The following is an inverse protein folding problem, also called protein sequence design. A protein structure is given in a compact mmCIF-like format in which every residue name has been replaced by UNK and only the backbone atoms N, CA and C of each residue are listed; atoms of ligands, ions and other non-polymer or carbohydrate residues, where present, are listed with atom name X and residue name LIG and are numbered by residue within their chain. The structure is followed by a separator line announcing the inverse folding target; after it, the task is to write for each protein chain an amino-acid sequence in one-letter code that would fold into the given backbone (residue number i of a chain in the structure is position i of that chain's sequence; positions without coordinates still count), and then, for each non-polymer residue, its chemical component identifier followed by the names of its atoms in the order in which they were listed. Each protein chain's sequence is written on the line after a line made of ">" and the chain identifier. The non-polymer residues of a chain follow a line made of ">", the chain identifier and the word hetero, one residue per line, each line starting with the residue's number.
data_IF_800620883693
#
_entry.id   IF_800620883693
#
_cell.length_a   1.000
_cell.length_b   1.000
_cell.length_c   1.000
_cell.angle_alpha   90.00
_cell.angle_beta   90.00
_cell.angle_gamma   90.00
#
_symmetry.space_group_name_H-M   'P 1'
#
loop_
_entity.id
_entity.type
_entity.pdbx_description
1 polymer ?
#
# COMPACT_ATOMS: atom_id res chain seq x y z
N UNK A 1 -13.70 3.40 -20.39
CA UNK A 1 -13.52 2.34 -19.46
C UNK A 1 -14.66 1.34 -20.27
N UNK A 2 -13.93 -0.23 -20.00
CA UNK A 2 -14.79 -1.04 -20.73
C UNK A 2 -15.80 -1.74 -19.56
N UNK A 3 -17.33 -1.68 -19.85
CA UNK A 3 -18.14 -2.28 -19.21
C UNK A 3 -18.18 -3.66 -18.51
N UNK A 4 -18.93 -3.68 -17.45
CA UNK A 4 -18.30 -5.00 -16.48
C UNK A 4 -18.40 -6.31 -17.24
N UNK A 5 -19.54 -6.28 -18.29
CA UNK A 5 -19.98 -7.51 -19.29
C UNK A 5 -18.58 -7.47 -20.48
N UNK A 6 -18.05 -6.58 -20.72
CA UNK A 6 -17.22 -7.12 -21.57
C UNK A 6 -15.45 -7.50 -20.88
N UNK A 7 -15.37 -7.31 -19.62
CA UNK A 7 -14.54 -7.76 -18.59
C UNK A 7 -14.91 -9.06 -18.04
N UNK A 8 -15.97 -9.50 -18.00
CA UNK A 8 -16.32 -10.88 -18.07
C UNK A 8 -16.22 -11.73 -19.18
N UNK A 9 -16.83 -11.25 -19.96
CA UNK A 9 -16.06 -12.03 -21.44
C UNK A 9 -14.81 -12.16 -21.98
N UNK A 10 -14.34 -11.06 -21.34
CA UNK A 10 -12.53 -10.89 -21.88
C UNK A 10 -12.04 -12.26 -21.38
N UNK A 11 -12.09 -12.44 -20.14
CA UNK A 11 -11.72 -12.98 -18.97
C UNK A 11 -11.84 -14.18 -19.19
N UNK A 12 -13.27 -15.09 -19.93
CA UNK A 12 -13.57 -16.36 -20.23
C UNK A 12 -13.52 -16.94 -21.82
N UNK A 13 -12.99 -15.63 -22.45
CA UNK A 13 -12.13 -15.83 -23.72
C UNK A 13 -10.72 -16.30 -23.58
N UNK A 14 -9.91 -15.41 -22.68
CA UNK A 14 -8.49 -15.78 -22.30
C UNK A 14 -8.66 -17.50 -21.79
N UNK A 15 -9.72 -17.74 -20.59
CA UNK A 15 -9.34 -19.00 -20.24
C UNK A 15 -10.22 -20.19 -20.79
N UNK A 16 -9.87 -21.70 -20.90
CA UNK A 16 -10.26 -22.51 -21.08
C UNK A 16 -11.71 -23.20 -20.56
N UNK A 17 -11.37 -22.27 -19.15
CA UNK A 17 -12.50 -23.03 -17.89
C UNK A 17 -13.04 -21.93 -17.90
N UNK A 18 -14.70 -21.41 -17.97
CA UNK A 18 -15.37 -20.02 -18.12
C UNK A 18 -15.89 -20.14 -16.85
N UNK A 19 -15.43 -19.20 -15.93
CA UNK A 19 -15.60 -19.26 -14.34
C UNK A 19 -16.07 -17.74 -14.37
N UNK A 20 -15.83 -16.95 -14.27
CA UNK A 20 -15.94 -15.55 -14.25
C UNK A 20 -17.14 -15.18 -14.47
N UNK A 21 -18.30 -14.72 -13.57
CA UNK A 21 -19.59 -14.63 -13.59
C UNK A 21 -19.65 -12.94 -13.39
N UNK A 22 -19.16 -12.33 -12.58
CA UNK A 22 -19.17 -10.89 -12.32
C UNK A 22 -17.73 -9.84 -12.86
N UNK A 23 -17.87 -8.68 -12.64
CA UNK A 23 -16.28 -7.86 -12.82
C UNK A 23 -16.77 -7.00 -12.47
N UNK A 24 -16.28 -6.13 -11.29
CA UNK A 24 -16.54 -4.58 -10.81
C UNK A 24 -15.02 -3.76 -10.59
N UNK A 25 -14.98 -2.98 -11.44
CA UNK A 25 -14.34 -1.67 -10.81
C UNK A 25 -14.22 -0.69 -9.83
N UNK A 26 -13.21 -0.60 -9.11
CA UNK A 26 -12.87 -0.12 -7.61
C UNK A 26 -12.28 1.28 -8.10
N UNK A 27 -12.96 2.35 -7.11
CA UNK A 27 -12.12 3.82 -7.82
C UNK A 27 -10.67 3.84 -7.56
N UNK A 28 -9.87 2.68 -7.10
CA UNK A 28 -8.65 2.66 -6.87
C UNK A 28 -7.51 2.33 -8.27
N UNK A 29 -9.08 1.87 -9.29
CA UNK A 29 -8.61 1.84 -10.33
C UNK A 29 -8.54 -0.32 -10.85
N UNK A 30 -8.28 -0.51 -9.76
CA UNK A 30 -8.40 -2.44 -9.37
C UNK A 30 -9.86 -2.61 -10.41
N UNK A 31 -9.49 -4.23 -10.59
CA UNK A 31 -10.49 -4.83 -11.23
C UNK A 31 -11.29 -6.19 -9.95
N UNK A 32 -12.31 -6.09 -9.22
CA UNK A 32 -12.71 -7.10 -8.78
C UNK A 32 -13.01 -8.26 -9.38
N UNK A 33 -13.16 -9.66 -9.31
CA UNK A 33 -13.54 -10.54 -10.34
C UNK A 33 -14.19 -11.42 -9.51
N UNK A 34 -15.43 -12.08 -9.85
CA UNK A 34 -16.18 -12.72 -9.23
C UNK A 34 -16.08 -14.16 -9.74
N UNK A 35 -15.81 -15.22 -9.56
CA UNK A 35 -16.43 -16.45 -9.77
C UNK A 35 -17.31 -17.19 -9.44
N UNK A 36 -17.83 -18.10 -10.19
CA UNK A 36 -19.14 -18.64 -10.17
C UNK A 36 -18.79 -20.14 -9.08
N UNK A 37 -17.70 -20.52 -8.28
CA UNK A 37 -17.47 -21.75 -7.30
C UNK A 37 -16.10 -21.24 -6.91
N UNK A 38 -15.56 -22.31 -5.90
CA UNK A 38 -14.06 -21.79 -5.10
C UNK A 38 -13.28 -22.20 -6.07
N UNK A 39 -13.06 -23.69 -6.93
CA UNK A 39 -12.60 -24.26 -7.80
C UNK A 39 -12.33 -23.69 -9.06
N UNK A 40 -13.25 -22.65 -9.78
CA UNK A 40 -12.87 -22.00 -10.51
C UNK A 40 -12.14 -20.70 -10.05
N UNK A 41 -12.79 -20.41 -8.66
CA UNK A 41 -11.72 -18.96 -8.61
C UNK A 41 -9.89 -19.72 -8.32
N UNK A 42 -9.59 -21.11 -7.38
CA UNK A 42 -8.26 -21.58 -7.10
C UNK A 42 -7.69 -21.91 -8.44
N UNK A 43 -8.24 -22.11 -9.44
CA UNK A 43 -7.70 -22.58 -11.23
C UNK A 43 -7.46 -21.28 -11.77
N UNK A 44 -8.54 -20.09 -11.38
CA UNK A 44 -7.95 -19.00 -12.05
C UNK A 44 -6.53 -18.61 -11.16
N UNK A 45 -6.21 -18.45 -10.22
CA UNK A 45 -5.40 -18.01 -9.35
C UNK A 45 -3.96 -18.77 -9.69
N UNK A 46 -3.89 -20.24 -9.84
CA UNK A 46 -3.10 -20.61 -10.35
C UNK A 46 -1.92 -20.22 -12.02
N UNK A 47 -3.14 -20.38 -12.42
CA UNK A 47 -3.16 -20.18 -13.76
C UNK A 47 -3.23 -18.70 -13.86
N UNK A 48 -2.43 -18.05 -14.00
CA UNK A 48 -2.50 -16.23 -14.03
C UNK A 48 -2.39 -15.53 -15.68
N UNK A 49 -1.85 -16.42 -16.07
CA UNK A 49 -1.75 -15.99 -18.05
C UNK A 49 -2.72 -15.32 -18.28
N UNK A 50 -4.14 -15.48 -18.10
CA UNK A 50 -5.32 -15.10 -18.58
C UNK A 50 -5.15 -13.38 -18.27
N UNK A 51 -4.83 -12.83 -16.92
CA UNK A 51 -5.00 -11.51 -16.33
C UNK A 51 -3.89 -10.69 -17.62
N UNK A 52 -3.28 -11.07 -18.30
CA UNK A 52 -2.05 -10.36 -18.99
C UNK A 52 -3.31 -10.48 -20.54
N UNK A 53 -3.59 -11.43 -20.66
CA UNK A 53 -4.64 -11.68 -22.14
C UNK A 53 -6.25 -10.78 -22.02
N UNK A 54 -6.52 -10.72 -20.85
CA UNK A 54 -7.56 -10.39 -20.27
C UNK A 54 -7.08 -8.76 -20.50
N UNK A 55 -6.23 -8.18 -19.56
CA UNK A 55 -6.25 -7.13 -18.73
C UNK A 55 -5.28 -6.19 -19.68
N UNK A 56 -3.93 -6.85 -20.02
CA UNK A 56 -2.76 -6.31 -20.77
C UNK A 56 -2.14 -6.54 -20.03
N UNK A 57 -0.48 -6.43 -20.74
CA UNK A 57 0.54 -7.01 -19.87
C UNK A 57 1.65 -6.44 -18.70
N UNK A 58 1.04 -5.17 -18.25
CA UNK A 58 0.87 -4.51 -16.98
C UNK A 58 0.22 -5.37 -15.98
N UNK A 59 -1.16 -5.72 -15.93
CA UNK A 59 -1.86 -6.40 -15.24
C UNK A 59 -1.45 -7.24 -14.43
N UNK A 60 -1.54 -7.24 -12.93
CA UNK A 60 -1.09 -8.30 -12.08
C UNK A 60 -2.22 -8.51 -11.25
N UNK A 61 -2.36 -10.12 -10.61
CA UNK A 61 -2.99 -10.08 -9.48
C UNK A 61 -2.58 -9.24 -8.31
N UNK A 62 -3.81 -9.06 -7.84
CA UNK A 62 -3.60 -7.82 -6.32
C UNK A 62 -3.02 -9.16 -5.08
N UNK A 63 -2.65 -8.93 -4.94
CA UNK A 63 -1.96 -10.02 -3.46
C UNK A 63 -2.45 -9.80 -2.36
N UNK A 64 -2.77 -9.87 -1.20
CA UNK A 64 -2.52 -9.58 -0.14
C UNK A 64 -1.82 -9.05 0.44
N UNK A 65 -1.57 -8.00 1.16
CA UNK A 65 -0.04 -7.31 1.51
C UNK A 65 -0.32 -7.11 3.09
N UNK A 66 1.17 -7.61 3.82
CA UNK A 66 1.16 -6.72 4.90
C UNK A 66 1.46 -5.67 5.30
N UNK A 67 1.46 -4.93 5.94
CA UNK A 67 2.84 -3.85 6.03
C UNK A 67 3.16 -3.48 7.61
N UNK A 68 4.48 -3.16 7.54
CA UNK A 68 5.16 -3.14 8.82
C UNK A 68 5.85 -1.74 8.74
N UNK A 69 5.83 -0.97 9.97
CA UNK A 69 7.24 -0.07 9.72
C UNK A 69 8.16 -0.33 10.72
N UNK A 70 9.28 0.24 10.00
CA UNK A 70 10.77 -0.37 10.56
C UNK A 70 11.24 1.23 11.38
N UNK A 71 11.23 0.99 12.50
CA UNK A 71 11.80 2.54 13.47
C UNK A 71 13.17 2.25 13.76
N UNK A 72 13.55 3.65 14.02
CA UNK A 72 15.02 3.82 14.59
C UNK A 72 15.98 3.73 13.81
N UNK A 73 15.91 3.85 12.38
CA UNK A 73 17.11 3.88 11.36
C UNK A 73 17.72 5.36 11.73
N UNK A 74 18.71 5.54 11.28
CA UNK A 74 19.34 6.79 11.39
C UNK A 74 19.69 7.60 10.01
N UNK A 75 18.97 8.61 9.79
CA UNK A 75 18.57 9.09 8.04
C UNK A 75 19.88 9.19 7.66
N UNK A 76 21.14 9.41 8.00
CA UNK A 76 22.24 9.19 7.64
C UNK A 76 23.07 7.87 7.35
N UNK A 77 22.36 6.81 7.75
CA UNK A 77 22.90 5.66 7.13
C UNK A 77 21.54 5.06 5.69
N UNK A 78 21.02 5.95 5.37
CA UNK A 78 19.69 5.89 4.36
C UNK A 78 20.13 6.97 3.33
N UNK A 79 21.97 7.43 3.07
CA UNK A 79 22.05 8.21 2.14
C UNK A 79 22.60 7.28 0.95
N UNK A 80 22.25 6.79 -0.32
CA UNK A 80 22.61 6.61 -1.25
C UNK A 80 22.08 4.55 -1.33
N UNK A 81 20.94 4.83 -0.20
CA UNK A 81 20.25 3.24 0.03
C UNK A 81 18.96 3.85 -0.63
N UNK A 82 18.61 2.59 -1.66
CA UNK A 82 17.24 2.74 -2.69
C UNK A 82 16.22 2.02 -2.00
N UNK A 83 14.54 2.40 -2.30
CA UNK A 83 13.65 1.52 -1.39
C UNK A 83 13.88 -0.07 -2.01
N UNK A 84 14.29 -0.46 -3.26
CA UNK A 84 15.06 -1.91 -3.58
C UNK A 84 16.00 -2.76 -3.22
N UNK A 85 16.91 -1.46 -2.68
CA UNK A 85 18.61 -2.03 -2.01
C UNK A 85 18.27 -2.47 -0.41
N UNK A 86 17.30 -1.71 0.06
CA UNK A 86 17.26 -1.77 1.68
C UNK A 86 16.31 -3.01 1.67
N UNK A 87 15.04 -3.94 1.01
CA UNK A 87 13.93 -4.91 1.11
C UNK A 87 15.42 -5.93 1.54
N UNK A 88 16.63 -6.45 0.02
CA UNK A 88 17.04 -7.21 0.26
C UNK A 88 18.15 -7.31 1.12
N UNK A 89 19.10 -5.92 1.86
CA UNK A 89 19.93 -5.88 2.58
C UNK A 89 19.11 -6.07 3.94
N UNK A 90 18.02 -5.41 4.68
CA UNK A 90 16.93 -6.34 5.69
C UNK A 90 16.97 -7.54 5.61
N UNK A 91 17.25 -8.56 4.38
CA UNK A 91 17.30 -9.96 4.39
C UNK A 91 15.81 -9.98 4.48
N UNK A 92 14.64 -9.54 3.73
CA UNK A 92 13.23 -9.82 3.84
C UNK A 92 12.97 -10.21 2.29
N UNK A 93 12.23 -11.47 2.25
CA UNK A 93 12.58 -11.93 0.36
C UNK A 93 11.17 -11.31 -0.02
N UNK A 94 10.03 -11.59 0.75
CA UNK A 94 8.33 -11.01 0.13
C UNK A 94 8.27 -9.61 0.00
N UNK A 95 9.49 -9.17 0.04
CA UNK A 95 9.15 -7.73 -0.25
C UNK A 95 8.36 -7.24 -1.28
N UNK A 96 7.00 -6.44 -1.65
CA UNK A 96 5.91 -5.76 -2.58
C UNK A 96 6.39 -4.37 -2.91
N UNK A 97 6.70 -3.37 -1.61
CA UNK A 97 6.78 -2.36 -1.69
C UNK A 97 7.33 -1.77 -0.40
N UNK A 98 8.57 -0.99 -0.72
CA UNK A 98 9.07 -0.15 0.68
C UNK A 98 9.26 1.26 0.17
N UNK A 99 8.50 2.18 1.39
CA UNK A 99 8.66 3.34 1.27
C UNK A 99 9.46 4.37 2.26
N UNK A 100 10.24 5.07 2.10
CA UNK A 100 10.93 6.11 3.52
C UNK A 100 10.02 6.91 3.64
N UNK A 101 10.07 7.43 4.83
CA UNK A 101 8.53 8.00 5.76
C UNK A 101 10.32 9.11 6.25
N UNK A 102 10.70 9.97 6.03
CA UNK A 102 12.03 10.89 6.43
C UNK A 102 10.92 12.22 6.76
N UNK A 103 11.33 12.38 7.97
CA UNK A 103 10.83 13.59 8.93
C UNK A 103 11.19 14.86 8.26
N UNK A 104 9.90 15.67 7.69
CA UNK A 104 10.25 17.27 7.31
C UNK A 104 11.37 17.91 8.20
N UNK A 105 10.86 17.86 9.69
CA UNK A 105 12.17 18.59 10.10
C UNK A 105 13.40 18.23 10.10
N UNK A 106 14.32 19.10 9.87
CA UNK A 106 15.53 18.83 9.75
C UNK A 106 16.51 18.61 11.20
N UNK A 107 15.60 18.65 12.64
CA UNK A 107 16.20 18.33 13.84
C UNK A 107 15.53 16.95 13.78
N UNK A 108 15.57 16.12 13.23
CA UNK A 108 15.42 14.53 13.62
C UNK A 108 16.14 13.92 13.02
N UNK A 109 16.92 13.59 13.41
CA UNK A 109 17.83 12.19 13.10
C UNK A 109 17.78 10.73 12.92
N UNK A 110 16.56 10.87 13.16
CA UNK A 110 15.60 9.06 12.90
C UNK A 110 14.61 9.17 11.49
N UNK A 111 14.87 7.81 10.81
CA UNK A 111 13.94 7.92 10.01
C UNK A 111 12.89 6.88 10.65
N UNK A 112 11.90 6.75 9.74
CA UNK A 112 11.00 5.22 9.70
C UNK A 112 10.41 4.64 8.23
N UNK A 113 11.07 3.53 7.92
CA UNK A 113 10.35 2.99 6.64
C UNK A 113 9.28 2.20 6.84
N UNK A 114 8.48 2.30 5.88
CA UNK A 114 6.81 1.04 5.44
C UNK A 114 7.57 0.59 4.91
N UNK A 115 7.37 -0.87 4.78
CA UNK A 115 7.59 -1.91 4.14
C UNK A 115 5.97 -2.19 4.06
N UNK A 116 6.00 -2.94 2.89
CA UNK A 116 5.08 -3.95 2.28
C UNK A 116 5.36 -5.17 2.04
N UNK A 117 5.02 -6.15 3.00
CA UNK A 117 5.05 -7.59 1.96
C UNK A 117 4.01 -8.48 2.04
N UNK A 118 4.29 -9.55 0.74
CA UNK A 118 3.48 -10.90 0.49
C UNK A 118 3.35 -11.37 1.46
N UNK A 119 4.05 -11.71 2.54
CA UNK A 119 4.04 -13.16 3.11
C UNK A 119 3.77 -12.52 4.83
N UNK A 120 2.51 -13.43 5.27
CA UNK A 120 1.98 -13.02 6.27
C UNK A 120 2.88 -13.53 8.03
N UNK A 121 3.96 -14.48 7.59
CA UNK A 121 4.80 -15.03 8.13
C UNK A 121 5.70 -14.39 8.42
N UNK A 122 6.36 -13.80 7.50
CA UNK A 122 7.23 -13.07 7.13
C UNK A 122 7.11 -11.66 8.11
N UNK A 123 6.17 -10.68 7.68
CA UNK A 123 5.42 -9.33 8.66
C UNK A 123 5.56 -9.74 10.03
N UNK A 124 5.29 -11.09 10.47
CA UNK A 124 5.30 -11.60 11.97
C UNK A 124 5.89 -11.56 12.29
N UNK A 125 6.89 -12.36 12.18
CA UNK A 125 8.31 -12.80 12.32
C UNK A 125 9.27 -11.50 12.58
N UNK A 126 9.50 -10.24 11.35
CA UNK A 126 9.67 -8.95 11.71
C UNK A 126 9.12 -8.34 12.61
N UNK A 127 8.12 -8.40 12.81
CA UNK A 127 7.37 -7.46 14.20
C UNK A 127 8.16 -8.06 15.75
N UNK A 128 8.09 -9.86 15.76
CA UNK A 128 8.05 -10.28 16.98
C UNK A 128 9.88 -10.39 17.09
N UNK A 129 10.85 -10.32 15.96
CA UNK A 129 12.24 -10.34 16.20
C UNK A 129 12.99 -9.18 15.50
N UNK A 130 12.12 -8.53 15.00
CA UNK A 130 13.02 -6.81 14.71
C UNK A 130 13.18 -7.33 13.41
N UNK A 131 14.55 -6.25 12.42
CA UNK A 131 15.35 -6.44 11.46
C UNK A 131 16.32 -5.82 11.81
N UNK A 132 17.70 -7.46 10.97
CA UNK A 132 18.73 -6.48 11.27
C UNK A 132 19.03 -6.01 9.93
N UNK A 133 19.77 -4.65 10.07
CA UNK A 133 20.22 -3.97 8.87
C UNK A 133 21.28 -2.79 9.11
N UNK A 134 22.65 -2.73 8.24
CA UNK A 134 23.38 -2.84 8.36
C UNK A 134 23.83 -2.62 10.10
N UNK A 135 24.04 -4.04 10.74
CA UNK A 135 24.25 -4.46 11.94
C UNK A 135 23.89 -3.90 13.39
N UNK A 136 22.66 -3.13 13.06
CA UNK A 136 21.39 -2.76 13.79
C UNK A 136 20.36 -3.71 13.35
N UNK A 137 19.80 -4.29 14.81
CA UNK A 137 18.61 -4.48 15.26
C UNK A 137 17.63 -3.81 15.05
N UNK A 138 16.40 -3.29 14.27
CA UNK A 138 15.51 -2.13 14.11
C UNK A 138 14.28 -3.21 14.47
N UNK A 139 13.63 -2.25 15.50
CA UNK A 139 12.07 -2.56 15.87
C UNK A 139 11.58 -1.99 15.05
N UNK A 140 10.22 -3.39 14.62
CA UNK A 140 9.19 -3.40 13.98
C UNK A 140 8.10 -3.33 14.40
N UNK A 141 6.91 -2.89 14.02
CA UNK A 141 4.79 -2.72 14.35
C UNK A 141 4.64 -2.62 13.05
N UNK A 142 3.66 -3.70 13.07
CA UNK A 142 2.49 -3.80 11.91
C UNK A 142 1.61 -2.37 11.97
N UNK A 143 1.81 -2.08 10.54
CA UNK A 143 1.45 -0.78 9.98
C UNK A 143 -0.36 -1.03 9.82
N UNK A 144 -1.16 -0.13 9.90
CA UNK A 144 -2.43 -0.28 9.70
C UNK A 144 -3.29 0.81 9.20
N UNK A 145 -2.74 1.58 7.41
CA UNK A 145 -3.15 2.81 7.02
C UNK A 145 -4.73 3.51 7.19
N UNK A 146 -5.34 2.41 7.53
CA UNK A 146 -7.22 2.40 8.41
C UNK A 146 -7.13 3.35 9.65
N UNK A 147 -6.28 2.76 10.32
CA UNK A 147 -5.75 3.60 12.20
C UNK A 147 -5.37 4.55 12.20
N UNK A 148 -4.50 4.91 10.95
CA UNK A 148 -3.86 6.75 11.05
C UNK A 148 -4.95 7.32 11.03
N UNK A 149 -5.07 7.93 12.03
CA UNK A 149 -5.31 9.73 12.15
C UNK A 149 -5.39 10.42 11.06
N UNK A 150 -6.02 10.86 10.30
CA UNK A 150 -6.21 11.45 9.05
C UNK A 150 -6.71 12.97 9.84
N UNK A 151 -5.74 14.00 9.88
CA UNK A 151 -5.71 15.48 10.15
C UNK A 151 -5.92 16.68 9.34
N UNK A 152 -6.87 17.17 8.84
CA UNK A 152 -6.56 18.10 8.46
C UNK A 152 -6.20 19.53 8.37
N UNK A 153 -5.36 19.64 7.60
CA UNK A 153 -4.27 21.66 8.55
C UNK A 153 -5.25 22.37 8.17
N UNK A 154 -6.74 22.37 7.24
CA UNK A 154 -7.23 23.87 7.19
C UNK A 154 -8.41 24.15 8.01
N UNK A 155 -8.68 23.03 8.46
CA UNK A 155 -9.72 22.69 9.44
C UNK A 155 -9.89 22.64 10.73
N UNK A 156 -8.64 21.63 10.75
CA UNK A 156 -7.95 20.58 11.89
C UNK A 156 -9.00 20.03 12.54
N UNK A 157 -9.75 19.33 11.56
CA UNK A 157 -10.80 18.11 11.87
C UNK A 157 -10.27 16.97 11.22
N UNK A 158 -10.50 15.55 12.25
CA UNK A 158 -9.97 14.62 11.46
C UNK A 158 -10.82 14.27 10.37
N UNK A 159 -10.78 12.84 9.92
CA UNK A 159 -11.12 12.00 8.74
C UNK A 159 -10.90 12.59 7.40
N UNK A 160 -10.48 13.47 6.91
CA UNK A 160 -9.99 14.22 5.79
C UNK A 160 -9.06 14.76 6.04
N UNK A 161 -8.47 14.95 4.60
CA UNK A 161 -6.95 16.13 4.28
C UNK A 161 -7.36 17.18 3.92
N UNK A 162 -6.29 18.29 3.84
CA UNK A 162 -6.61 19.48 3.29
C UNK A 162 -7.14 19.98 1.69
N UNK A 163 -6.63 18.80 1.17
CA UNK A 163 -7.40 18.50 -0.38
C UNK A 163 -8.69 18.58 -0.59
N UNK A 164 -9.41 18.12 0.13
CA UNK A 164 -10.77 18.01 0.57
C UNK A 164 -11.73 17.92 1.15
N UNK A 165 -10.90 19.47 1.32
CA UNK A 165 -11.66 19.90 2.42
C UNK A 165 -12.46 21.62 2.16
N UNK A 166 -14.06 21.35 2.20
CA UNK A 166 -14.76 22.14 2.13
C UNK A 166 -14.69 23.50 2.82
N UNK A 167 -14.23 23.11 4.15
CA UNK A 167 -14.57 24.24 5.14
C UNK A 167 -13.58 25.39 5.36
N UNK A 168 -13.93 26.66 5.99
CA UNK A 168 -13.18 27.37 6.24
C UNK A 168 -11.79 27.03 6.66
N UNK A 169 -10.42 27.97 6.47
CA UNK A 169 -9.71 27.79 7.42
C UNK A 169 -9.30 28.31 8.82
N UNK A 170 -8.67 27.39 9.58
CA UNK A 170 -8.98 27.71 10.94
C UNK A 170 -7.13 27.99 11.27
N UNK A 171 -7.01 29.22 12.37
CA UNK A 171 -5.83 28.74 12.81
C UNK A 171 -5.58 27.35 13.96
N UNK A 172 -4.30 26.68 13.44
CA UNK A 172 -4.10 25.87 14.10
C UNK A 172 -3.84 25.65 16.04
N UNK A 173 -3.85 27.02 16.32
CA UNK A 173 -3.58 27.04 17.45
C UNK A 173 -4.46 27.58 18.39
N UNK A 174 -4.85 28.69 17.82
CA UNK A 174 -6.49 29.36 18.64
C UNK A 174 -7.81 28.35 18.23
N UNK A 175 -7.95 28.19 17.07
CA UNK A 175 -9.42 27.83 16.22
C UNK A 175 -10.17 28.84 15.55
N UNK A 176 -9.63 30.19 15.72
CA UNK A 176 -10.50 31.25 14.85
C UNK A 176 -10.31 31.08 13.64
N UNK A 177 -10.92 31.86 12.51
CA UNK A 177 -11.00 31.85 11.12
C UNK A 177 -9.26 32.57 10.87
N UNK A 178 -8.69 31.69 9.95
CA UNK A 178 -7.01 32.24 9.53
C UNK A 178 -7.54 33.11 8.87
N UNK A 179 -6.84 34.71 8.91
CA UNK A 179 -6.80 35.71 7.93
C UNK A 179 -6.27 35.35 6.76
N UNK A 180 -6.73 35.70 5.92
CA UNK A 180 -6.52 35.50 4.19
C UNK A 180 -4.77 36.35 4.40
N UNK A 181 -3.87 35.31 4.15
CA UNK A 181 -2.06 36.03 3.45
C UNK A 181 -2.70 37.06 2.39
N UNK A 182 -2.56 38.17 2.70
CA UNK A 182 -1.87 39.04 2.02
C UNK A 182 -0.64 38.87 1.18
#
# INVERSE_FOLDING_TARGET
>A
KRPPAEITQAINQATTQQGAIAARKLPSGDTVVTFKDSASKEWHSRNTQWIQQAFGNQAKEACKTFAILVKGLRKIDLEGVTEETFGQEAGLQTVDKVKFRLPSNPGYTRATILVTLTSQEEACKACEQGVVWNAQLLDCEPYWAALEPKQCFKCWKWGHIQRYCSKPALCGRCGARARPRK
#
